data_IF_339186207765
#
_entry.id   IF_339186207765
#
_cell.length_a   1.000
_cell.length_b   1.000
_cell.length_c   1.000
_cell.angle_alpha   90.00
_cell.angle_beta   90.00
_cell.angle_gamma   90.00
#
_symmetry.space_group_name_H-M   'P 1'
#
loop_
_entity.id
_entity.type
_entity.pdbx_description
1 polymer ?
#
# COMPACT_ATOMS: atom_id res chain seq x y z
N UNK A 1 12.57 6.32 22.88
CA UNK A 1 11.60 7.15 23.16
C UNK A 1 10.20 6.82 22.54
N UNK A 2 8.87 7.10 23.19
CA UNK A 2 7.60 6.84 22.96
C UNK A 2 7.78 8.19 22.13
N UNK A 3 7.06 7.82 20.74
CA UNK A 3 6.43 9.07 19.97
C UNK A 3 5.78 9.67 20.25
N UNK A 4 6.20 11.57 20.15
CA UNK A 4 5.39 12.53 20.41
C UNK A 4 5.59 13.32 19.57
N UNK A 5 4.39 13.68 18.56
CA UNK A 5 4.65 14.55 17.68
C UNK A 5 5.29 15.65 17.47
N UNK A 6 4.67 16.47 18.82
CA UNK A 6 5.46 17.97 18.78
C UNK A 6 6.65 18.22 18.80
N UNK A 7 7.68 16.87 19.61
CA UNK A 7 8.82 16.60 20.08
C UNK A 7 9.80 16.13 18.35
N UNK A 8 8.97 15.78 17.65
CA UNK A 8 9.30 14.95 16.34
C UNK A 8 9.70 16.17 15.55
N UNK A 9 7.86 17.03 15.37
CA UNK A 9 7.76 17.90 14.46
C UNK A 9 8.88 18.97 14.64
N UNK A 10 9.38 19.20 16.09
CA UNK A 10 10.58 20.35 16.22
C UNK A 10 11.89 20.04 15.33
N UNK A 11 12.49 18.19 15.74
CA UNK A 11 13.32 18.01 15.46
C UNK A 11 13.77 17.48 13.94
N UNK A 12 12.23 16.95 13.21
CA UNK A 12 12.35 17.50 12.08
C UNK A 12 12.32 18.69 10.94
N UNK A 13 11.95 19.67 11.54
CA UNK A 13 11.90 20.90 11.07
C UNK A 13 13.33 21.80 11.38
N UNK A 14 13.75 21.94 12.44
CA UNK A 14 15.46 21.84 12.69
C UNK A 14 16.08 21.17 12.32
N UNK A 15 16.42 19.74 11.74
CA UNK A 15 17.19 18.51 11.01
C UNK A 15 17.46 19.88 9.87
N UNK A 16 15.81 19.66 9.04
CA UNK A 16 15.68 20.43 7.45
C UNK A 16 16.76 21.66 7.74
N UNK A 17 16.27 22.86 8.97
CA UNK A 17 17.34 24.03 8.87
C UNK A 17 15.80 25.04 8.01
N UNK A 18 14.47 24.83 8.32
CA UNK A 18 13.07 25.69 7.38
C UNK A 18 12.79 26.16 8.40
N UNK A 19 12.26 27.19 8.09
CA UNK A 19 11.43 28.23 9.07
C UNK A 19 10.07 27.22 8.67
N UNK A 20 9.17 28.08 10.28
CA UNK A 20 7.57 27.33 10.26
C UNK A 20 6.60 28.17 9.04
N UNK A 21 7.32 29.50 8.32
CA UNK A 21 6.71 30.04 7.49
C UNK A 21 7.00 29.29 6.20
N UNK A 22 8.04 28.23 5.84
CA UNK A 22 8.40 28.10 4.91
C UNK A 22 7.51 26.23 5.05
N UNK A 23 8.00 25.92 6.33
CA UNK A 23 6.82 24.67 6.41
C UNK A 23 5.74 24.91 6.00
N UNK A 24 5.23 26.03 5.96
CA UNK A 24 3.46 26.03 5.74
C UNK A 24 3.24 26.21 4.29
N UNK A 25 4.15 26.82 3.46
CA UNK A 25 4.83 26.44 2.21
C UNK A 25 4.56 25.44 1.70
N UNK A 26 5.46 25.34 2.30
CA UNK A 26 5.96 23.60 1.90
C UNK A 26 4.88 22.57 1.54
N UNK A 27 3.87 22.46 2.66
CA UNK A 27 2.91 21.75 2.66
C UNK A 27 1.88 22.03 2.18
N UNK A 28 1.58 23.16 1.39
CA UNK A 28 0.56 23.80 0.74
C UNK A 28 0.95 23.55 -0.54
N UNK A 29 2.13 23.86 -1.04
CA UNK A 29 2.72 23.61 -2.42
C UNK A 29 2.42 22.32 -2.78
N UNK A 30 2.84 20.71 -2.05
CA UNK A 30 2.93 19.69 -2.01
C UNK A 30 1.46 19.12 -2.01
N UNK A 31 0.68 19.40 -1.20
CA UNK A 31 -0.47 18.94 -0.65
C UNK A 31 -1.82 19.75 -0.04
N UNK A 32 -2.21 20.90 -1.04
CA UNK A 32 -2.71 21.95 -0.61
C UNK A 32 -4.24 21.55 -0.38
N UNK A 33 -4.78 20.40 -0.84
CA UNK A 33 -6.25 19.82 -0.81
C UNK A 33 -5.95 19.64 1.26
N UNK A 34 -5.31 18.92 1.41
CA UNK A 34 -5.04 18.36 2.93
C UNK A 34 -4.17 19.73 3.92
N UNK A 35 -3.80 20.22 3.52
CA UNK A 35 -3.31 21.81 4.50
C UNK A 35 -3.84 22.92 4.01
N UNK A 36 -5.03 23.25 3.20
CA UNK A 36 -6.05 24.39 3.11
C UNK A 36 -6.42 24.61 4.85
N UNK A 37 -5.84 25.87 4.48
CA UNK A 37 -6.44 26.76 5.64
C UNK A 37 -5.27 26.50 6.74
N UNK A 38 -4.16 25.78 6.41
CA UNK A 38 -3.30 26.01 7.44
C UNK A 38 -2.71 26.83 7.35
N UNK A 39 -2.99 27.78 8.88
CA UNK A 39 -2.38 29.35 9.48
C UNK A 39 -0.83 29.02 10.58
N UNK A 40 -0.13 30.28 11.01
CA UNK A 40 1.16 30.33 12.11
C UNK A 40 0.24 29.36 13.34
N UNK A 41 -1.02 29.77 13.54
CA UNK A 41 -1.27 29.42 14.86
C UNK A 41 -1.70 28.25 14.95
N UNK A 42 -2.67 27.69 13.84
CA UNK A 42 -3.09 25.90 14.00
C UNK A 42 -1.38 25.34 14.02
N UNK A 43 -0.27 25.49 13.33
CA UNK A 43 1.06 24.82 12.94
C UNK A 43 1.68 25.24 14.67
N UNK A 44 1.30 26.63 14.83
CA UNK A 44 1.97 26.96 16.63
C UNK A 44 1.57 26.20 17.79
N UNK A 45 0.15 25.57 17.53
CA UNK A 45 -0.75 24.56 18.49
C UNK A 45 0.27 23.24 18.59
N UNK A 46 0.29 23.07 16.99
CA UNK A 46 1.19 21.29 16.87
C UNK A 46 2.29 21.29 17.73
N UNK A 47 3.74 22.62 17.39
CA UNK A 47 4.60 22.72 17.86
C UNK A 47 4.78 22.65 19.44
N UNK A 48 3.49 23.58 19.55
CA UNK A 48 3.64 23.34 21.37
C UNK A 48 2.40 22.34 22.17
N UNK A 49 2.36 21.56 21.40
CA UNK A 49 1.22 20.16 21.49
C UNK A 49 -0.02 20.38 22.27
N UNK A 50 -0.61 21.62 21.99
CA UNK A 50 -2.18 22.21 22.64
C UNK A 50 -2.56 21.49 21.69
N UNK A 51 -2.59 21.23 19.91
CA UNK A 51 -2.98 20.27 19.41
C UNK A 51 -2.42 18.76 18.62
N UNK A 52 -2.88 17.94 18.30
CA UNK A 52 -1.97 16.99 17.24
C UNK A 52 -3.24 16.60 16.05
N UNK A 53 -2.17 17.42 14.76
CA UNK A 53 -3.09 16.53 13.85
C UNK A 53 -3.68 15.30 13.70
N UNK A 54 -4.18 14.63 12.66
CA UNK A 54 -4.82 13.64 12.40
C UNK A 54 -3.49 12.52 11.96
N UNK A 55 -3.21 11.46 12.00
CA UNK A 55 -2.16 10.85 11.98
C UNK A 55 -2.10 11.03 10.07
N UNK A 56 -2.79 10.87 9.39
CA UNK A 56 -2.59 11.23 7.54
C UNK A 56 -1.58 12.56 7.80
N UNK A 57 -2.55 13.47 8.18
CA UNK A 57 -1.03 14.72 8.40
C UNK A 57 -0.04 14.37 8.74
N UNK A 58 0.11 13.93 9.85
CA UNK A 58 1.41 13.65 10.57
C UNK A 58 2.43 12.73 9.14
N UNK A 59 1.77 11.89 8.67
CA UNK A 59 2.38 11.41 7.65
C UNK A 59 2.83 12.01 6.15
N UNK A 60 1.69 13.11 5.90
CA UNK A 60 2.48 14.15 4.84
C UNK A 60 3.40 15.09 5.28
N UNK A 61 3.19 15.74 6.47
CA UNK A 61 4.28 16.51 7.28
C UNK A 61 5.62 15.74 7.06
N UNK A 62 6.04 14.46 7.49
CA UNK A 62 6.89 13.47 7.59
C UNK A 62 7.20 13.40 6.27
N UNK A 63 6.51 13.15 5.11
CA UNK A 63 6.94 13.21 3.83
C UNK A 63 7.34 14.11 3.17
N UNK A 64 6.43 15.53 3.55
CA UNK A 64 7.25 16.72 2.85
C UNK A 64 8.37 16.99 3.50
N UNK A 65 8.84 16.45 4.56
CA UNK A 65 10.55 16.75 5.09
C UNK A 65 11.28 15.55 4.60
N UNK A 66 11.27 14.65 4.05
CA UNK A 66 11.72 13.28 3.24
C UNK A 66 12.25 12.73 4.46
N UNK A 67 11.56 12.04 5.43
CA UNK A 67 11.53 11.43 6.78
C UNK A 67 10.91 9.82 6.44
N UNK A 68 11.35 9.27 6.69
CA UNK A 68 11.09 7.56 6.45
C UNK A 68 10.03 7.32 7.07
N UNK A 69 8.66 7.36 6.49
CA UNK A 69 7.18 6.73 7.39
C UNK A 69 7.46 5.81 7.61
N UNK A 70 8.30 4.44 7.62
CA UNK A 70 8.78 3.38 8.82
C UNK A 70 8.89 3.76 9.80
N UNK A 71 10.26 4.74 9.88
CA UNK A 71 10.57 4.65 10.98
C UNK A 71 9.55 5.59 11.97
N UNK A 72 8.65 6.69 11.26
CA UNK A 72 8.04 6.97 12.04
C UNK A 72 6.68 6.22 13.00
N UNK A 73 6.56 5.23 11.78
CA UNK A 73 5.31 4.18 11.90
C UNK A 73 5.39 3.12 13.18
N UNK A 74 6.71 3.04 13.05
CA UNK A 74 7.43 2.14 14.19
C UNK A 74 7.33 2.79 15.46
N UNK A 75 7.71 4.43 15.71
CA UNK A 75 8.01 5.14 16.98
C UNK A 75 6.24 4.94 17.61
N UNK A 76 5.43 5.10 16.74
CA UNK A 76 4.07 5.16 17.01
C UNK A 76 3.54 4.42 18.03
N UNK A 77 2.71 5.33 18.97
CA UNK A 77 2.19 4.39 20.15
C UNK A 77 0.63 4.08 19.64
N UNK A 78 0.28 2.85 19.24
CA UNK A 78 -1.32 2.82 18.62
C UNK A 78 -2.49 2.18 19.39
N UNK A 79 -1.83 2.04 20.91
CA UNK A 79 -2.69 1.04 22.07
C UNK A 79 -4.22 2.32 22.08
N UNK A 80 -3.96 3.14 21.87
CA UNK A 80 -5.52 4.51 21.99
C UNK A 80 -6.25 4.49 20.69
N UNK A 81 -5.32 4.37 19.80
CA UNK A 81 -6.24 4.39 18.18
C UNK A 81 -7.55 3.29 17.83
N UNK A 82 -8.65 3.56 17.80
CA UNK A 82 -9.67 2.94 17.76
C UNK A 82 -10.19 3.43 16.46
N UNK A 83 -11.53 2.21 15.85
CA UNK A 83 -12.18 2.50 14.90
C UNK A 83 -13.35 2.52 15.60
N UNK A 84 -14.58 3.03 14.46
CA UNK A 84 -15.77 3.33 14.79
C UNK A 84 -16.90 1.79 14.54
N UNK A 85 -17.46 1.80 14.97
CA UNK A 85 -18.72 0.50 15.08
C UNK A 85 -19.17 0.32 13.81
N UNK A 86 -19.12 1.48 13.11
CA UNK A 86 -19.32 1.34 11.46
C UNK A 86 -18.34 0.34 11.09
N UNK A 87 -17.32 0.55 10.82
CA UNK A 87 -15.84 -0.17 10.49
C UNK A 87 -15.84 -1.42 10.91
N UNK A 88 -16.37 -1.30 12.62
CA UNK A 88 -16.52 -3.31 12.82
C UNK A 88 -17.47 -3.96 12.08
N UNK A 89 -18.86 -3.15 11.45
CA UNK A 89 -19.82 -3.40 11.04
C UNK A 89 -19.61 -4.20 9.67
N UNK A 90 -18.48 -3.15 8.65
CA UNK A 90 -18.24 -3.56 7.18
C UNK A 90 -17.43 -4.62 7.91
N UNK A 91 -16.45 -4.44 8.15
CA UNK A 91 -15.22 -5.57 8.31
C UNK A 91 -15.89 -7.10 9.14
N UNK A 92 -16.84 -7.30 9.61
CA UNK A 92 -17.62 -8.01 9.95
C UNK A 92 -17.91 -8.86 8.96
N UNK A 93 -18.96 -7.83 8.05
CA UNK A 93 -19.67 -8.72 6.81
C UNK A 93 -18.98 -8.53 5.74
N UNK A 94 -17.92 -7.95 5.84
CA UNK A 94 -16.56 -8.88 4.59
C UNK A 94 -16.16 -9.77 4.82
N UNK A 95 -15.61 -9.83 5.92
CA UNK A 95 -15.04 -11.11 6.61
C UNK A 95 -16.39 -12.17 6.69
N UNK A 96 -17.15 -12.33 7.10
CA UNK A 96 -18.46 -13.52 6.71
C UNK A 96 -18.38 -13.73 5.71
N UNK A 97 -18.27 -12.44 4.35
CA UNK A 97 -19.09 -12.44 2.65
C UNK A 97 -17.55 -13.67 2.51
N UNK A 98 -16.23 -13.39 2.70
CA UNK A 98 -15.14 -14.04 2.18
C UNK A 98 -14.86 -15.55 3.03
N UNK A 99 -15.55 -15.70 3.84
CA UNK A 99 -15.29 -17.09 4.75
C UNK A 99 -16.42 -18.06 4.91
N UNK A 100 -17.56 -17.40 4.31
CA UNK A 100 -18.55 -17.69 3.90
C UNK A 100 -18.35 -19.18 2.89
N UNK A 101 -17.44 -18.98 2.11
CA UNK A 101 -17.25 -19.42 0.70
C UNK A 101 -16.43 -20.91 1.42
N UNK A 102 -17.07 -22.29 0.16
CA UNK A 102 -16.49 -23.20 0.66
C UNK A 102 -15.33 -23.82 0.84
N UNK A 103 -14.39 -22.55 0.86
CA UNK A 103 -12.83 -22.93 1.19
C UNK A 103 -12.34 -23.68 2.09
N UNK A 104 -13.24 -23.69 3.41
CA UNK A 104 -13.50 -24.86 4.89
C UNK A 104 -14.01 -25.97 4.22
N UNK A 105 -14.83 -26.22 3.18
CA UNK A 105 -15.29 -27.64 2.67
C UNK A 105 -14.37 -28.52 1.46
N UNK A 106 -13.03 -27.45 1.20
CA UNK A 106 -12.44 -27.69 -0.24
C UNK A 106 -11.49 -29.18 -0.24
N UNK A 107 -11.43 -30.09 -1.13
CA UNK A 107 -10.38 -31.16 -1.25
C UNK A 107 -9.19 -30.94 -0.75
N UNK A 108 -9.25 -29.53 -1.00
CA UNK A 108 -7.42 -28.95 -0.91
C UNK A 108 -7.25 -28.17 0.43
N UNK A 109 -6.84 -28.75 1.83
CA UNK A 109 -6.39 -28.21 2.95
C UNK A 109 -5.99 -26.89 3.15
N UNK A 110 -6.47 -25.73 3.29
CA UNK A 110 -5.65 -24.62 2.85
C UNK A 110 -4.90 -24.52 4.63
N UNK A 111 -3.93 -25.32 4.77
CA UNK A 111 -3.08 -25.50 6.26
C UNK A 111 -1.74 -24.98 5.70
N UNK A 112 -0.86 -24.54 7.02
CA UNK A 112 0.28 -23.64 6.92
C UNK A 112 0.15 -21.94 7.16
N UNK A 113 1.01 -21.77 7.41
CA UNK A 113 0.90 -20.35 7.97
C UNK A 113 1.36 -19.72 5.95
N UNK A 114 0.53 -18.49 5.84
CA UNK A 114 0.80 -18.46 4.29
C UNK A 114 2.13 -17.57 4.11
N UNK A 115 2.69 -18.14 2.98
CA UNK A 115 3.83 -17.74 2.48
C UNK A 115 3.52 -16.44 2.10
N UNK A 116 3.85 -15.34 1.66
CA UNK A 116 3.93 -14.37 0.76
C UNK A 116 5.03 -14.17 -0.10
N UNK A 117 5.19 -13.87 -1.03
CA UNK A 117 6.13 -13.66 -2.28
C UNK A 117 5.73 -12.44 -3.16
N UNK A 118 6.97 -11.50 -3.06
CA UNK A 118 6.39 -10.41 -3.88
C UNK A 118 7.89 -10.90 -5.08
N UNK A 119 6.67 -10.18 -6.57
CA UNK A 119 7.68 -10.98 -7.71
C UNK A 119 7.48 -9.52 -8.71
N UNK A 120 8.88 -8.68 -9.11
CA UNK A 120 8.50 -8.39 -10.42
C UNK A 120 8.50 -9.03 -11.72
N UNK A 121 7.68 -8.76 -12.72
CA UNK A 121 6.98 -9.58 -13.86
C UNK A 121 6.97 -8.70 -15.04
N UNK A 122 7.68 -9.38 -16.32
CA UNK A 122 7.84 -8.80 -17.48
C UNK A 122 6.07 -9.07 -17.68
N UNK A 123 5.52 -8.52 -18.61
CA UNK A 123 4.15 -8.51 -19.51
C UNK A 123 4.04 -9.90 -19.70
N UNK A 124 4.98 -11.01 -20.45
CA UNK A 124 4.86 -11.91 -20.62
C UNK A 124 4.75 -12.79 -19.34
N UNK A 125 6.11 -13.20 -18.87
CA UNK A 125 5.49 -13.75 -17.59
C UNK A 125 4.02 -13.40 -16.80
N UNK A 126 3.33 -12.18 -16.96
CA UNK A 126 2.42 -11.83 -16.22
C UNK A 126 1.17 -12.65 -17.11
N UNK A 127 1.34 -12.48 -18.15
CA UNK A 127 0.37 -12.98 -18.85
C UNK A 127 -0.29 -14.77 -19.04
N UNK A 128 1.02 -15.45 -18.88
CA UNK A 128 1.37 -16.58 -18.41
C UNK A 128 1.01 -17.18 -17.65
N UNK A 129 1.39 -16.41 -16.19
CA UNK A 129 0.67 -16.78 -15.08
C UNK A 129 -0.91 -16.54 -14.80
N UNK A 130 -1.34 -15.10 -15.34
CA UNK A 130 -2.12 -14.62 -15.01
C UNK A 130 -4.02 -14.51 -16.04
N UNK A 131 -3.64 -15.44 -17.04
CA UNK A 131 -4.43 -15.32 -18.32
C UNK A 131 -5.35 -16.24 -18.14
N UNK A 132 -5.65 -17.29 -17.42
CA UNK A 132 -6.99 -18.12 -17.06
C UNK A 132 -7.60 -16.94 -16.62
N UNK A 133 -7.35 -16.38 -15.51
CA UNK A 133 -7.56 -16.04 -14.26
C UNK A 133 -8.35 -14.81 -14.75
N UNK A 134 -7.26 -13.79 -15.65
CA UNK A 134 -7.94 -12.60 -16.55
C UNK A 134 -8.83 -12.53 -17.54
N UNK A 135 -8.65 -13.91 -18.38
CA UNK A 135 -9.64 -14.23 -18.62
C UNK A 135 -11.32 -14.57 -18.85
N UNK A 136 -11.24 -15.07 -17.07
CA UNK A 136 -12.45 -15.41 -16.31
C UNK A 136 -13.33 -13.61 -15.63
N UNK A 137 -12.68 -13.01 -16.38
CA UNK A 137 -13.10 -10.81 -16.19
C UNK A 137 -13.65 -10.57 -16.79
N UNK A 138 -14.59 -10.71 -17.46
CA UNK A 138 -15.07 -10.58 -19.07
C UNK A 138 -15.11 -8.67 -19.18
N UNK A 139 -15.61 -8.02 -17.86
CA UNK A 139 -15.31 -6.48 -18.22
C UNK A 139 -14.35 -6.25 -18.76
N UNK A 140 -12.88 -6.18 -18.22
CA UNK A 140 -11.54 -5.99 -18.34
C UNK A 140 -11.18 -6.66 -19.61
N UNK A 141 -11.43 -7.93 -20.39
CA UNK A 141 -10.66 -8.30 -21.27
C UNK A 141 -10.28 -7.43 -22.63
N UNK A 142 -11.32 -6.29 -22.97
CA UNK A 142 -10.50 -4.98 -23.78
C UNK A 142 -9.41 -4.45 -23.39
N UNK A 143 -9.32 -4.17 -21.89
CA UNK A 143 -7.75 -3.22 -21.17
C UNK A 143 -7.21 -4.24 -21.24
N UNK A 144 -6.86 -5.51 -21.06
CA UNK A 144 -5.97 -6.61 -21.12
C UNK A 144 -5.38 -7.10 -22.22
N UNK A 145 -6.22 -6.84 -23.37
CA UNK A 145 -5.94 -6.93 -25.16
C UNK A 145 -4.66 -5.33 -25.24
N UNK A 146 -5.74 -4.12 -24.73
CA UNK A 146 -4.85 -2.92 -24.70
C UNK A 146 -3.52 -3.32 -24.39
N UNK A 147 -3.29 -3.46 -22.91
CA UNK A 147 -1.92 -3.60 -22.45
C UNK A 147 -1.05 -4.44 -23.48
N UNK A 148 -1.50 -5.69 -23.60
CA UNK A 148 -0.40 -6.40 -24.54
C UNK A 148 -0.22 -5.89 -25.91
N UNK A 149 -0.74 -4.80 -26.43
CA UNK A 149 -0.34 -4.49 -27.64
C UNK A 149 0.08 -2.99 -27.24
N UNK A 150 -0.02 -2.53 -26.36
CA UNK A 150 0.49 -1.15 -26.19
C UNK A 150 1.24 -0.40 -25.04
N UNK A 151 1.39 -1.50 -24.11
CA UNK A 151 2.11 -1.13 -22.84
C UNK A 151 3.37 -2.54 -22.60
N UNK A 152 3.95 -2.81 -23.63
CA UNK A 152 4.90 -4.03 -23.70
C UNK A 152 6.04 -4.02 -22.67
N UNK A 153 6.48 -2.34 -22.51
CA UNK A 153 7.52 -2.23 -21.09
C UNK A 153 6.84 -1.86 -20.05
N UNK A 154 6.02 -2.04 -19.45
CA UNK A 154 5.43 -2.44 -18.15
C UNK A 154 5.94 -3.47 -16.92
N UNK A 155 6.43 -3.12 -16.38
CA UNK A 155 6.67 -3.94 -14.97
C UNK A 155 5.26 -4.18 -14.11
N UNK A 156 5.05 -5.36 -13.85
CA UNK A 156 4.49 -5.54 -12.98
C UNK A 156 4.79 -5.96 -11.80
N UNK A 157 4.32 -5.46 -10.74
CA UNK A 157 4.35 -5.95 -9.14
C UNK A 157 3.60 -6.85 -8.46
N UNK A 158 3.74 -8.25 -8.58
CA UNK A 158 2.99 -8.82 -7.74
C UNK A 158 2.91 -9.37 -6.41
N UNK A 159 1.86 -9.37 -5.73
CA UNK A 159 2.19 -10.27 -4.32
C UNK A 159 1.13 -11.65 -4.19
N UNK A 160 1.46 -12.55 -4.15
CA UNK A 160 1.50 -14.08 -4.48
C UNK A 160 1.42 -14.38 -3.00
N UNK A 161 0.13 -15.33 -2.22
CA UNK A 161 0.42 -16.18 -1.10
C UNK A 161 -0.10 -17.44 -1.19
N UNK A 162 1.10 -18.37 -1.09
CA UNK A 162 1.55 -19.59 -1.79
C UNK A 162 0.74 -20.60 -0.13
N UNK A 163 0.31 -21.82 0.00
CA UNK A 163 -0.13 -22.74 0.78
C UNK A 163 1.54 -23.68 0.76
N UNK A 164 1.18 -24.32 1.92
CA UNK A 164 2.74 -25.37 1.63
C UNK A 164 2.44 -26.17 0.37
N UNK A 165 1.63 -26.47 0.11
CA UNK A 165 1.93 -26.84 -1.82
C UNK A 165 2.01 -26.32 -2.80
N UNK A 166 2.94 -24.62 -2.43
CA UNK A 166 3.78 -24.12 -3.13
C UNK A 166 2.25 -23.83 -4.10
N UNK A 167 0.23 -23.97 -4.06
CA UNK A 167 -0.10 -23.28 -4.73
C UNK A 167 -0.56 -22.15 -4.47
N UNK A 168 -1.44 -21.35 -5.21
CA UNK A 168 -1.55 -20.16 -5.24
C UNK A 168 -2.87 -19.82 -4.37
N UNK A 169 -3.26 -19.56 -3.35
CA UNK A 169 -4.26 -19.33 -2.35
C UNK A 169 -4.80 -17.64 -2.40
N UNK A 170 -3.72 -16.80 -2.91
CA UNK A 170 -4.59 -15.08 -2.98
C UNK A 170 -3.30 -14.84 -3.76
N UNK A 171 -3.55 -13.68 -4.42
CA UNK A 171 -2.82 -12.71 -5.17
C UNK A 171 -3.48 -11.35 -5.43
N UNK A 172 -2.32 -10.15 -5.53
CA UNK A 172 -2.59 -9.09 -5.72
C UNK A 172 -1.57 -8.58 -7.36
N UNK A 173 -2.04 -8.28 -8.05
CA UNK A 173 -0.97 -8.06 -9.18
C UNK A 173 -1.14 -6.46 -9.71
N UNK A 174 0.22 -5.55 -9.97
CA UNK A 174 -0.40 -4.04 -10.39
C UNK A 174 0.86 -3.49 -10.84
N UNK A 175 0.74 -2.14 -11.74
CA UNK A 175 1.35 -1.67 -12.30
C UNK A 175 1.79 -0.20 -11.26
N UNK A 176 3.17 0.01 -10.91
CA UNK A 176 3.73 1.07 -10.45
C UNK A 176 3.61 2.23 -10.95
N UNK A 177 4.10 2.25 -12.14
CA UNK A 177 4.31 3.45 -13.31
C UNK A 177 2.50 2.88 -14.40
N UNK A 178 1.65 4.19 -14.34
CA UNK A 178 0.46 4.27 -15.30
C UNK A 178 0.43 4.91 -16.44
N UNK A 179 1.39 6.08 -16.78
CA UNK A 179 1.88 6.28 -17.61
C UNK A 179 1.55 6.21 -18.84
N UNK A 180 2.38 4.63 -19.13
CA UNK A 180 2.12 4.08 -20.13
C UNK A 180 0.32 3.57 -20.81
N UNK A 181 -0.25 3.51 -19.55
CA UNK A 181 -1.53 2.65 -19.74
C UNK A 181 -2.47 4.57 -19.69
N UNK A 182 -2.39 5.19 -19.84
CA UNK A 182 -3.21 6.57 -18.96
C UNK A 182 -3.53 7.01 -20.70
N UNK A 183 -4.72 7.09 -20.80
CA UNK A 183 -5.47 7.71 -21.74
C UNK A 183 -5.97 6.51 -23.19
N UNK A 184 -5.78 4.83 -22.55
CA UNK A 184 -6.08 4.00 -23.41
C UNK A 184 -7.51 4.00 -23.64
N UNK A 185 -8.27 3.38 -24.57
CA UNK A 185 -9.93 3.43 -24.61
C UNK A 185 -10.41 2.47 -23.62
N UNK A 186 -10.09 1.70 -22.99
CA UNK A 186 -10.31 0.58 -22.11
C UNK A 186 -9.93 0.84 -20.54
N UNK A 187 -9.17 2.46 -20.74
CA UNK A 187 -8.69 3.03 -19.33
C UNK A 187 -9.74 4.09 -18.67
N UNK A 188 -8.71 4.82 -17.92
CA UNK A 188 -9.65 6.92 -18.02
C UNK A 188 -8.47 7.60 -18.44
N UNK A 189 -8.47 8.89 -18.02
CA UNK A 189 -7.29 9.87 -19.03
C UNK A 189 -7.15 10.30 -17.52
N UNK A 190 -6.07 10.70 -16.89
CA UNK A 190 -5.66 11.26 -15.96
C UNK A 190 -4.28 12.22 -16.25
N UNK A 191 -4.73 13.42 -15.29
CA UNK A 191 -3.41 14.80 -15.78
C UNK A 191 -2.15 13.65 -15.81
N UNK A 192 -1.33 14.62 -15.96
CA UNK A 192 0.10 13.95 -15.93
C UNK A 192 0.86 13.76 -14.54
N UNK A 193 0.58 15.04 -13.87
CA UNK A 193 1.05 15.02 -12.62
C UNK A 193 0.52 13.81 -11.95
N UNK A 194 -1.08 13.76 -11.79
CA UNK A 194 -1.49 12.30 -11.07
C UNK A 194 -1.35 11.49 -11.53
N UNK A 195 -1.22 11.25 -13.15
CA UNK A 195 -0.41 10.05 -13.47
C UNK A 195 0.58 9.17 -12.53
N UNK A 196 1.87 10.07 -12.87
CA UNK A 196 2.86 9.68 -12.00
C UNK A 196 3.03 9.82 -11.00
N UNK A 197 2.26 9.75 -10.00
CA UNK A 197 1.70 9.99 -8.29
C UNK A 197 0.82 8.65 -8.57
N UNK A 198 0.69 8.13 -9.37
CA UNK A 198 -0.61 6.61 -9.19
C UNK A 198 -0.02 5.39 -9.85
N UNK A 199 -0.43 4.56 -8.97
CA UNK A 199 0.05 3.38 -9.34
C UNK A 199 -1.49 2.17 -9.76
N UNK A 200 -1.68 1.61 -10.41
CA UNK A 200 -2.66 0.35 -10.42
C UNK A 200 -2.71 -0.86 -9.52
N UNK A 201 -3.32 -1.14 -9.18
CA UNK A 201 -3.87 -2.74 -8.63
C UNK A 201 -4.53 -3.49 -9.88
N UNK A 202 -4.41 -4.31 -10.01
CA UNK A 202 -5.34 -5.17 -10.41
C UNK A 202 -6.48 -5.77 -9.88
N UNK A 203 -7.56 -6.87 -10.04
CA UNK A 203 -8.36 -7.58 -9.91
C UNK A 203 -7.64 -8.29 -8.82
N UNK A 204 -7.86 -8.67 -7.61
CA UNK A 204 -7.16 -9.64 -6.93
C UNK A 204 -7.79 -11.16 -6.85
N UNK A 205 -7.13 -12.13 -6.34
CA UNK A 205 -8.22 -13.35 -5.91
C UNK A 205 -7.66 -13.81 -4.45
N UNK A 206 -8.32 -14.03 -3.63
CA UNK A 206 -8.07 -14.56 -2.23
C UNK A 206 -9.18 -15.68 -2.13
N UNK A 207 -8.91 -16.26 -0.93
CA UNK A 207 -9.55 -17.45 -0.86
C UNK A 207 -10.28 -17.77 0.82
N UNK A 208 -9.98 -16.22 1.49
CA UNK A 208 -10.37 -16.05 2.62
C UNK A 208 -10.30 -14.72 3.15
N UNK A 209 -9.99 -14.49 3.79
CA UNK A 209 -10.39 -12.60 4.61
C UNK A 209 -8.84 -12.64 5.25
N UNK A 210 -8.49 -13.81 5.62
CA UNK A 210 -7.06 -13.70 6.43
C UNK A 210 -6.03 -13.53 5.01
N UNK A 211 -6.45 -14.24 3.49
CA UNK A 211 -5.70 -13.97 2.55
C UNK A 211 -5.69 -12.55 2.42
N UNK A 212 -6.73 -12.01 2.00
CA UNK A 212 -7.50 -10.80 1.62
C UNK A 212 -6.41 -9.53 2.52
N UNK A 213 -6.59 -9.87 3.89
CA UNK A 213 -5.75 -8.85 4.30
C UNK A 213 -4.58 -8.63 4.88
N UNK A 214 -3.52 -10.07 4.12
CA UNK A 214 -2.41 -10.22 4.21
C UNK A 214 -2.16 -9.55 2.78
N UNK A 215 -2.73 -9.58 1.61
CA UNK A 215 -2.25 -8.98 0.53
C UNK A 215 -2.19 -7.31 0.70
N UNK A 216 -2.92 -7.06 1.21
CA UNK A 216 -3.31 -5.66 1.55
C UNK A 216 -2.38 -4.82 2.60
N UNK A 217 -1.97 -5.53 3.19
CA UNK A 217 -1.05 -5.18 4.27
C UNK A 217 0.33 -5.36 3.89
N UNK A 218 1.00 -6.71 2.98
CA UNK A 218 2.12 -6.79 2.26
C UNK A 218 2.01 -5.64 0.86
N UNK A 219 1.42 -5.27 0.03
CA UNK A 219 1.17 -3.94 -0.74
C UNK A 219 1.39 -3.14 0.28
N UNK A 220 1.04 -2.86 1.01
CA UNK A 220 0.93 -1.24 2.05
C UNK A 220 3.11 -1.39 2.37
N UNK A 221 3.11 -2.39 2.86
CA UNK A 221 4.37 -2.18 3.89
C UNK A 221 5.60 -2.30 1.76
N UNK A 222 4.84 -2.95 1.08
CA UNK A 222 5.76 -2.88 0.07
C UNK A 222 5.89 -1.11 -0.51
N UNK A 223 4.99 -0.74 -0.77
CA UNK A 223 5.02 0.59 -0.51
C UNK A 223 5.76 1.79 -0.20
N UNK A 224 5.58 1.09 1.40
CA UNK A 224 6.07 2.29 2.12
C UNK A 224 7.73 2.01 2.12
N UNK A 225 8.20 0.84 1.88
CA UNK A 225 9.79 0.51 1.49
C UNK A 225 10.35 1.27 -0.02
N UNK A 226 9.25 0.88 -0.87
CA UNK A 226 9.82 1.55 -2.05
C UNK A 226 9.04 2.36 -2.84
N UNK A 227 8.15 3.03 -2.46
CA UNK A 227 7.10 3.66 -3.10
C UNK A 227 6.75 5.06 -2.58
N UNK A 228 6.70 5.13 -0.80
CA UNK A 228 6.06 5.93 0.01
C UNK A 228 6.63 7.54 -0.30
N UNK A 229 7.75 7.78 -0.89
CA UNK A 229 8.28 9.30 -1.66
C UNK A 229 7.38 9.61 -2.92
N UNK A 230 7.15 8.37 -3.81
CA UNK A 230 7.43 9.01 -5.54
C UNK A 230 5.67 8.70 -5.51
N UNK A 231 4.78 7.90 -5.17
CA UNK A 231 3.08 7.30 -4.89
C UNK A 231 2.42 7.91 -4.22
N UNK A 232 1.26 8.78 -4.95
CA UNK A 232 0.27 9.03 -3.38
C UNK A 232 -0.98 8.21 -3.71
N UNK A 233 -1.44 8.12 -5.21
CA UNK A 233 -2.90 7.43 -5.39
C UNK A 233 -2.55 5.93 -5.72
N UNK A 234 -3.80 5.44 -5.22
CA UNK A 234 -3.67 3.56 -6.03
C UNK A 234 -5.01 3.98 -6.62
N UNK A 235 -4.79 3.06 -7.83
CA UNK A 235 -6.41 3.14 -8.63
C UNK A 235 -6.42 1.71 -8.66
N UNK A 236 -7.42 0.54 -8.28
CA UNK A 236 -7.48 -0.38 -8.48
C UNK A 236 -9.03 -1.00 -8.77
N UNK A 237 -8.80 -2.22 -9.45
CA UNK A 237 -10.24 -3.16 -9.54
C UNK A 237 -10.85 -3.77 -9.02
N UNK A 238 -12.03 -3.42 -8.58
CA UNK A 238 -12.97 -4.63 -7.66
C UNK A 238 -14.01 -4.55 -8.36
N UNK A 239 -14.14 -6.20 -8.33
CA UNK A 239 -15.29 -6.51 -8.98
C UNK A 239 -16.54 -6.15 -8.53
N UNK A 240 -18.06 -6.48 -8.57
CA UNK A 240 -19.13 -5.34 -8.32
C UNK A 240 -19.88 -6.57 -7.39
N UNK A 241 -19.10 -6.50 -6.06
CA UNK A 241 -19.41 -7.21 -4.71
C UNK A 241 -19.34 -5.99 -3.44
N UNK A 242 -20.63 -6.05 -3.56
CA UNK A 242 -21.16 -5.26 -2.01
C UNK A 242 -20.33 -5.30 -1.18
N UNK A 243 -19.83 -5.77 0.08
CA UNK A 243 -18.84 -6.51 0.48
C UNK A 243 -17.46 -5.47 0.78
N UNK A 244 -17.41 -6.00 -0.47
CA UNK A 244 -15.50 -5.14 -1.19
C UNK A 244 -15.89 -3.71 -1.54
N UNK A 245 -16.84 -3.42 -1.98
CA UNK A 245 -17.35 -1.88 -2.28
C UNK A 245 -17.47 -1.22 -1.14
N UNK A 246 -18.42 -1.63 0.15
CA UNK A 246 -18.28 -1.08 1.45
C UNK A 246 -17.31 -0.96 2.39
N UNK A 247 -16.22 -1.75 2.34
CA UNK A 247 -14.77 -2.18 2.58
C UNK A 247 -14.12 -1.08 2.07
N UNK A 248 -14.00 -0.85 0.54
CA UNK A 248 -12.98 0.34 -0.25
C UNK A 248 -13.70 1.43 0.05
N UNK A 249 -14.90 1.99 0.04
CA UNK A 249 -15.74 2.81 0.66
C UNK A 249 -15.12 3.50 1.51
N UNK A 250 -15.65 2.71 2.83
CA UNK A 250 -14.94 2.97 4.14
C UNK A 250 -13.66 3.18 4.63
N UNK A 251 -12.77 1.95 4.48
CA UNK A 251 -11.51 1.92 4.96
C UNK A 251 -10.41 2.52 4.17
N UNK A 252 -10.49 2.37 2.92
CA UNK A 252 -9.27 3.10 1.91
C UNK A 252 -10.05 4.58 1.54
N UNK A 253 -10.53 5.16 1.74
CA UNK A 253 -11.95 6.26 1.35
C UNK A 253 -11.65 6.29 -0.37
N UNK A 254 -12.08 5.52 -0.59
CA UNK A 254 -12.02 4.88 -1.99
C UNK A 254 -13.13 5.90 -2.68
N UNK A 255 -12.85 6.68 -3.91
CA UNK A 255 -13.62 7.16 -4.79
C UNK A 255 -14.09 6.57 -5.70
N UNK A 256 -15.60 6.25 -6.85
CA UNK A 256 -15.60 5.37 -7.39
C UNK A 256 -15.30 6.63 -8.74
N UNK A 257 -14.61 5.81 -9.43
CA UNK A 257 -13.84 6.88 -11.03
C UNK A 257 -14.79 6.16 -12.16
N UNK A 258 -15.02 4.96 -12.23
CA UNK A 258 -15.20 4.37 -13.56
C UNK A 258 -16.30 2.67 -13.44
N UNK A 259 -17.22 2.65 -13.92
CA UNK A 259 -17.97 1.27 -13.90
C UNK A 259 -17.43 0.79 -15.41
N UNK A 260 -17.14 -0.66 -15.15
CA UNK A 260 -17.10 -2.07 -16.46
C UNK A 260 -18.56 -2.90 -16.07
N UNK A 261 -19.55 -2.45 -16.98
CA UNK A 261 -20.65 -3.23 -16.55
C UNK A 261 -20.23 -4.60 -17.49
N UNK A 262 -20.83 -5.85 -16.90
CA UNK A 262 -20.33 -7.23 -17.11
C UNK A 262 -20.81 -7.22 -18.62
N UNK A 263 -20.12 -8.05 -19.34
CA UNK A 263 -20.50 -8.14 -21.05
C UNK A 263 -21.08 -9.69 -21.29
N UNK A 264 -21.65 -10.54 -19.96
CA UNK A 264 -22.42 -11.69 -20.40
C UNK A 264 -23.26 -11.92 -19.10
N UNK A 265 -24.49 -12.65 -19.57
CA UNK A 265 -25.33 -12.84 -18.31
C UNK A 265 -25.30 -13.65 -17.30
N UNK A 266 -24.59 -12.81 -16.23
CA UNK A 266 -24.30 -13.69 -14.87
C UNK A 266 -22.98 -13.78 -14.36
N UNK A 267 -22.36 -12.53 -15.43
CA UNK A 267 -21.16 -12.09 -14.81
C UNK A 267 -20.84 -10.73 -13.69
N UNK A 268 -20.01 -10.12 -12.82
CA UNK A 268 -20.08 -9.06 -12.42
C UNK A 268 -19.74 -8.05 -13.09
N UNK A 269 -20.17 -6.94 -13.04
CA UNK A 269 -19.52 -5.57 -13.34
C UNK A 269 -17.67 -5.72 -12.72
N UNK A 270 -17.09 -4.78 -12.74
CA UNK A 270 -15.78 -4.00 -11.66
C UNK A 270 -15.92 -2.70 -12.02
N UNK A 271 -15.74 -2.18 -11.06
CA UNK A 271 -15.28 -0.79 -10.46
C UNK A 271 -13.90 -0.67 -10.70
N UNK A 272 -13.58 0.67 -11.04
CA UNK A 272 -11.97 1.43 -11.06
C UNK A 272 -12.61 2.20 -9.81
N UNK A 273 -11.79 1.65 -8.60
CA UNK A 273 -11.79 2.94 -7.80
C UNK A 273 -10.36 3.63 -7.47
N UNK A 274 -10.65 4.68 -7.35
CA UNK A 274 -9.22 5.60 -6.41
C UNK A 274 -9.32 6.04 -5.09
N UNK A 275 -8.08 5.55 -4.37
CA UNK A 275 -7.59 5.83 -3.64
C UNK A 275 -6.54 6.54 -3.15
N UNK A 276 -6.11 7.32 -1.71
CA UNK A 276 -5.20 8.07 -1.13
C UNK A 276 -4.40 6.76 -0.32
N UNK A 277 -2.69 6.54 -0.95
CA UNK A 277 -2.46 5.35 0.23
C UNK A 277 -2.10 5.50 1.78
N UNK A 278 -1.51 7.04 2.12
CA UNK A 278 -1.28 7.86 2.86
C UNK A 278 -2.21 7.79 3.63
N UNK A 279 -3.57 8.08 3.44
CA UNK A 279 -5.09 8.13 4.33
C UNK A 279 -5.14 6.52 4.49
N UNK A 280 -5.10 5.62 3.40
CA UNK A 280 -5.53 3.88 3.66
C UNK A 280 -3.95 3.56 4.58
N UNK A 281 -2.85 3.80 5.08
CA UNK A 281 -2.57 3.30 5.70
C UNK A 281 -2.67 3.70 7.10
N UNK A 282 -3.29 5.34 7.20
CA UNK A 282 -3.43 5.89 8.50
C UNK A 282 -4.71 5.74 8.87
N UNK A 283 -5.83 4.76 8.26
CA UNK A 283 -6.84 4.36 8.72
C UNK A 283 -6.21 3.01 9.89
N UNK A 284 -6.65 3.10 11.35
CA UNK A 284 -6.71 2.24 12.35
C UNK A 284 -6.73 1.22 11.95
N UNK A 285 -7.87 0.56 10.84
CA UNK A 285 -8.22 -0.88 10.91
C UNK A 285 -6.77 -1.30 9.95
N UNK A 286 -5.74 -0.94 8.84
CA UNK A 286 -4.50 -1.18 8.44
C UNK A 286 -3.50 -0.85 9.27
N UNK A 287 -3.48 0.51 9.89
CA UNK A 287 -2.01 1.00 10.80
C UNK A 287 -1.70 0.00 11.50
N UNK A 288 -2.64 -0.42 12.56
CA UNK A 288 -2.14 -1.68 13.40
C UNK A 288 -1.41 -2.84 12.58
N UNK A 289 -2.24 -2.94 11.49
CA UNK A 289 -1.74 -4.41 10.49
C UNK A 289 -0.56 -4.33 9.94
N UNK A 290 0.06 -3.07 9.83
CA UNK A 290 1.16 -2.58 8.85
C UNK A 290 2.05 -2.34 9.93
N UNK A 291 2.37 -1.60 10.87
CA UNK A 291 2.54 -1.65 11.93
C UNK A 291 3.14 -3.25 12.32
N UNK A 292 2.29 -4.27 12.60
CA UNK A 292 2.71 -4.80 13.39
C UNK A 292 4.02 -5.98 12.40
N UNK A 293 3.65 -5.79 11.45
CA UNK A 293 4.04 -6.75 9.74
C UNK A 293 5.62 -6.00 10.01
N UNK A 294 5.54 -4.35 9.87
CA UNK A 294 6.89 -4.05 10.16
C UNK A 294 7.53 -3.95 10.96
N UNK A 295 7.16 -4.27 12.18
CA UNK A 295 7.92 -4.66 13.57
C UNK A 295 8.66 -6.46 13.37
N UNK A 296 7.59 -7.31 12.82
CA UNK A 296 8.05 -8.52 12.23
C UNK A 296 9.04 -8.33 11.32
N UNK A 297 8.82 -7.48 10.01
CA UNK A 297 10.06 -7.35 9.44
C UNK A 297 11.79 -7.16 9.63
N UNK A 298 11.48 -5.63 10.99
CA UNK A 298 12.62 -5.64 11.26
C UNK A 298 13.14 -7.07 12.26
N UNK A 299 12.45 -7.76 13.19
CA UNK A 299 13.09 -8.88 13.74
C UNK A 299 12.93 -9.90 13.82
N UNK A 300 12.88 -9.80 11.95
CA UNK A 300 12.85 -11.36 11.25
C UNK A 300 13.93 -12.02 11.19
N UNK A 301 13.96 -13.52 11.45
CA UNK A 301 15.19 -14.13 11.43
C UNK A 301 15.26 -14.62 9.85
N UNK A 302 16.60 -14.17 10.29
CA UNK A 302 17.66 -14.63 8.76
C UNK A 302 16.97 -15.56 7.30
N UNK A 303 16.32 -16.93 8.61
CA UNK A 303 15.61 -17.89 7.73
C UNK A 303 14.57 -18.09 7.34
N UNK A 304 13.57 -16.68 8.15
CA UNK A 304 12.50 -16.52 8.05
C UNK A 304 12.54 -16.61 6.45
N UNK A 305 11.62 -17.45 5.62
CA UNK A 305 11.03 -17.81 4.15
C UNK A 305 9.39 -17.23 4.05
N UNK A 306 9.05 -16.72 5.15
CA UNK A 306 7.16 -16.33 4.86
C UNK A 306 7.07 -14.96 4.08
N UNK A 307 8.27 -14.04 3.73
CA UNK A 307 8.43 -13.01 2.87
C UNK A 307 9.54 -12.43 2.50
N UNK A 308 9.21 -11.65 1.31
CA UNK A 308 10.84 -11.46 0.51
C UNK A 308 10.91 -9.79 0.66
N UNK A 309 9.85 -9.27 1.35
CA UNK A 309 9.80 -8.24 1.69
C UNK A 309 11.31 -7.31 2.08
N UNK A 310 11.93 -8.04 2.94
CA UNK A 310 13.60 -7.58 3.77
C UNK A 310 14.10 -7.21 2.56
N UNK A 311 14.24 -8.04 1.50
CA UNK A 311 15.39 -8.09 0.67
C UNK A 311 15.08 -6.99 -0.09
N UNK A 312 14.39 -6.11 -0.47
CA UNK A 312 13.72 -5.10 -0.95
C UNK A 312 14.20 -3.52 -0.07
N UNK A 313 14.50 -3.84 1.04
CA UNK A 313 14.64 -2.89 1.93
C UNK A 313 16.20 -2.85 2.21
N UNK A 314 17.15 -4.10 1.83
CA UNK A 314 18.53 -4.12 1.37
C UNK A 314 19.22 -2.81 0.08
N UNK A 315 18.07 -3.46 -0.63
CA UNK A 315 18.94 -2.49 -2.07
C UNK A 315 18.66 -0.76 -1.72
N UNK A 316 18.51 -0.56 -0.65
CA UNK A 316 18.38 0.96 -0.95
C UNK A 316 19.59 1.47 -0.06
N UNK A 317 20.30 0.77 0.98
CA UNK A 317 21.53 1.00 1.12
C UNK A 317 22.88 0.64 0.09
N UNK A 318 22.76 0.19 -1.01
CA UNK A 318 23.61 0.20 -1.77
C UNK A 318 23.48 1.32 -3.13
N UNK A 319 22.26 2.59 -3.08
CA UNK A 319 22.59 3.36 -3.83
C UNK A 319 22.53 4.80 -2.85
N UNK A 320 23.34 4.99 -2.30
CA UNK A 320 23.67 6.28 -1.59
C UNK A 320 25.18 6.15 -0.49
N UNK A 321 25.71 6.70 -0.70
CA UNK A 321 27.27 6.50 -0.55
C UNK A 321 26.62 7.58 1.10
N UNK A 322 27.29 7.24 2.01
CA UNK A 322 28.04 7.72 3.28
C UNK A 322 26.98 7.66 4.55
N UNK A 323 26.97 6.61 5.44
CA UNK A 323 28.07 6.39 6.46
C UNK A 323 28.03 5.02 6.83
N UNK A 324 29.19 4.16 6.53
CA UNK A 324 29.13 3.11 7.01
C UNK A 324 29.47 3.00 8.87
N UNK A 325 28.38 2.56 9.54
CA UNK A 325 28.63 2.00 11.17
C UNK A 325 29.89 1.35 11.39
N UNK A 326 30.94 1.93 11.95
CA UNK A 326 31.74 1.13 12.23
C UNK A 326 31.62 0.21 13.14
N UNK A 327 31.85 -1.22 12.66
CA UNK A 327 32.16 -2.24 13.34
C UNK A 327 33.44 -2.43 13.37
N UNK A 328 34.39 -1.78 14.78
CA UNK A 328 35.76 -1.57 15.35
C UNK A 328 35.59 -3.12 15.87
N UNK A 329 35.85 -4.05 15.89
CA UNK A 329 36.92 -5.06 16.48
C UNK A 329 37.03 -6.37 16.02
N UNK A 330 38.25 -6.75 15.51
CA UNK A 330 37.96 -7.88 15.37
C UNK A 330 39.88 -8.35 15.00
N UNK A 331 40.77 -8.35 15.99
CA UNK A 331 42.08 -8.82 16.02
C UNK A 331 42.73 -9.05 15.02
N UNK A 332 44.16 -8.13 15.14
CA UNK A 332 45.48 -8.60 14.37
C UNK A 332 45.54 -9.81 15.43
N UNK A 333 45.87 -10.75 14.43
CA UNK A 333 47.52 -11.17 14.35
C UNK A 333 47.33 -11.99 12.73
N UNK A 334 48.77 -11.79 12.59
CA UNK A 334 50.14 -12.67 12.82
C UNK A 334 51.06 -11.92 11.87
N UNK A 335 52.25 -11.81 12.44
CA UNK A 335 53.07 -12.62 11.83
C UNK A 335 53.08 -13.94 12.53
#
# INVERSE_FOLDING_TARGET
MTYCFKDELSRWVDTRDISRKDLIALLQNNYYEEFKGLDSITLSRWFTGKSIPPIYKQFYIAKCLDIDLIEVLLRMDLSKVRYSNKHDLVISTLVRALDFSISNLSYRKVSGPPKSEIKSLTINEYSDMFKEFNHNISPLKRFYQDLQEKASDVKYQCVLIKNDQEATVGHWYGMVNIEGINGLPSFITLPQEEAERSCLIGVGYFTSSAHYFELIVQALCYYLIRYSSKKDYAYFFIVDFQPLIAFSKLVFNAEEVKYYPPKEKGSMGVYLFRHNIIKSISNPVLLKKVKEKLECLVDCDPSCNLCNLPDFRKDEMIIGNGIPFLDVTESRTHV
#
